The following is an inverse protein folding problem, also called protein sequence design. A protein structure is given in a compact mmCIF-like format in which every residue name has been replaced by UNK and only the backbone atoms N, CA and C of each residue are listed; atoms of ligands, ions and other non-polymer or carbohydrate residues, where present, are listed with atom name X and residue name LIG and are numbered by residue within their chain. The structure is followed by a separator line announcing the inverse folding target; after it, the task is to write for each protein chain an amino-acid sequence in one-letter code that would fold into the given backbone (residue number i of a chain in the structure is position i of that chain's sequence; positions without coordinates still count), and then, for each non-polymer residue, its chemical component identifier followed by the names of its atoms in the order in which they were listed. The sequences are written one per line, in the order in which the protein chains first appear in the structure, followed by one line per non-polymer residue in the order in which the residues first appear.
data_IF_750869066036
#
_entry.id   IF_750869066036
#
_cell.length_a   1.000
_cell.length_b   1.000
_cell.length_c   1.000
_cell.angle_alpha   90.00
_cell.angle_beta   90.00
_cell.angle_gamma   90.00
#
_symmetry.space_group_name_H-M   'P 1'
#
loop_
_entity.id
_entity.type
_entity.pdbx_description
1 polymer ?
#
# COMPACT_ATOMS: atom_id res chain seq x y z
N UNK A 1 -152.77 64.66 -22.84
CA UNK A 1 -151.27 64.60 -22.10
C UNK A 1 -150.79 63.52 -21.59
N UNK A 2 -152.24 63.01 -20.54
CA UNK A 2 -151.06 61.05 -20.26
C UNK A 2 -150.44 60.13 -20.98
N UNK A 3 -150.97 59.94 -22.34
CA UNK A 3 -150.18 59.00 -23.19
C UNK A 3 -148.76 59.81 -23.43
N UNK A 4 -148.16 61.11 -23.36
CA UNK A 4 -146.78 61.34 -24.11
C UNK A 4 -145.68 61.28 -22.80
N UNK A 5 -146.39 61.26 -21.95
CA UNK A 5 -145.28 61.34 -20.38
C UNK A 5 -145.01 59.53 -20.52
N UNK A 6 -146.59 58.83 -20.99
CA UNK A 6 -146.30 56.99 -20.87
C UNK A 6 -145.02 56.84 -22.20
N UNK A 7 -145.15 57.63 -23.02
CA UNK A 7 -144.26 56.97 -23.98
C UNK A 7 -142.89 57.86 -23.90
N UNK A 8 -142.63 58.71 -23.00
CA UNK A 8 -141.55 59.00 -22.40
C UNK A 8 -140.86 58.16 -21.75
N UNK A 9 -141.64 57.81 -20.60
CA UNK A 9 -141.19 56.76 -19.71
C UNK A 9 -140.85 55.62 -19.99
N UNK A 10 -141.46 55.04 -21.83
CA UNK A 10 -141.11 53.85 -22.23
C UNK A 10 -140.16 53.75 -23.03
N UNK A 11 -139.62 54.77 -23.39
CA UNK A 11 -138.17 54.97 -24.35
C UNK A 11 -137.29 55.10 -22.72
N UNK A 12 -137.64 55.98 -21.79
CA UNK A 12 -136.27 55.84 -20.69
C UNK A 12 -135.87 54.03 -20.28
N UNK A 13 -137.54 53.51 -20.07
CA UNK A 13 -137.19 52.10 -19.47
C UNK A 13 -136.45 51.46 -20.75
N UNK A 14 -136.89 51.18 -21.80
CA UNK A 14 -135.52 50.76 -23.32
C UNK A 14 -134.13 51.27 -22.77
N UNK A 15 -134.35 52.62 -23.03
CA UNK A 15 -132.18 53.12 -22.82
C UNK A 15 -131.94 52.76 -21.19
N UNK A 16 -132.25 52.63 -20.47
CA UNK A 16 -131.82 51.70 -19.37
C UNK A 16 -131.72 50.72 -18.84
N UNK A 17 -133.10 49.65 -19.50
CA UNK A 17 -132.08 48.66 -19.68
C UNK A 17 -130.95 48.05 -20.90
N UNK A 18 -130.93 48.84 -22.24
CA UNK A 18 -129.68 48.67 -23.21
C UNK A 18 -128.68 49.08 -22.20
N UNK A 19 -128.56 49.98 -21.36
CA UNK A 19 -127.17 50.70 -20.76
C UNK A 19 -126.79 49.85 -19.10
N UNK A 20 -128.06 48.96 -18.63
CA UNK A 20 -127.82 47.92 -17.63
C UNK A 20 -127.10 46.64 -18.52
N UNK A 21 -127.58 46.27 -19.75
CA UNK A 21 -126.94 45.32 -20.87
C UNK A 21 -125.99 45.50 -20.73
N UNK A 22 -125.00 46.91 -21.40
CA UNK A 22 -124.41 47.30 -22.14
C UNK A 22 -122.96 47.23 -20.56
N UNK A 23 -123.60 47.41 -19.39
CA UNK A 23 -122.48 47.75 -18.52
C UNK A 23 -122.34 46.28 -17.89
N UNK A 24 -123.86 45.35 -18.01
CA UNK A 24 -122.82 44.02 -17.56
C UNK A 24 -122.71 42.84 -18.76
N UNK A 25 -122.20 43.43 -19.64
CA UNK A 25 -121.22 42.86 -20.78
C UNK A 25 -119.87 43.62 -20.34
N UNK A 26 -119.91 45.13 -20.12
CA UNK A 26 -118.49 45.25 -19.86
C UNK A 26 -117.79 44.86 -18.41
N UNK A 27 -119.18 44.53 -17.59
CA UNK A 27 -118.56 44.21 -16.26
C UNK A 27 -118.24 42.82 -16.40
N UNK A 28 -118.76 41.62 -17.27
CA UNK A 28 -118.19 40.36 -17.26
C UNK A 28 -116.74 40.61 -18.04
N UNK A 29 -116.18 41.20 -19.06
CA UNK A 29 -115.35 41.42 -19.90
C UNK A 29 -113.98 42.01 -18.98
N UNK A 30 -114.14 42.99 -18.28
CA UNK A 30 -113.41 43.54 -17.49
C UNK A 30 -112.91 42.46 -16.49
N UNK A 31 -114.03 41.34 -15.67
CA UNK A 31 -113.49 40.87 -14.87
C UNK A 31 -112.79 38.91 -15.27
N UNK A 32 -113.62 38.65 -16.94
CA UNK A 32 -112.73 37.46 -17.46
C UNK A 32 -111.01 38.53 -17.78
N UNK A 33 -110.82 39.22 -18.28
CA UNK A 33 -109.30 40.48 -18.42
C UNK A 33 -108.75 40.76 -17.50
N UNK A 34 -109.51 40.71 -15.84
CA UNK A 34 -108.58 40.59 -14.33
C UNK A 34 -108.23 39.35 -14.16
N UNK A 35 -109.35 38.48 -14.45
CA UNK A 35 -109.02 37.01 -14.33
C UNK A 35 -107.57 36.86 -14.92
N UNK A 36 -107.57 36.69 -16.25
CA UNK A 36 -106.37 36.27 -17.36
C UNK A 36 -105.01 36.70 -17.00
N UNK A 37 -104.99 38.16 -16.40
CA UNK A 37 -104.14 38.77 -15.88
C UNK A 37 -103.58 38.12 -14.54
N UNK A 38 -104.22 37.87 -13.47
CA UNK A 38 -104.04 37.55 -12.71
C UNK A 38 -103.38 35.99 -13.12
N UNK A 39 -103.87 35.11 -14.16
CA UNK A 39 -102.80 34.13 -14.12
C UNK A 39 -101.82 34.08 -14.64
N UNK A 40 -101.57 35.55 -15.84
CA UNK A 40 -99.90 35.65 -16.25
C UNK A 40 -99.38 36.18 -15.13
N UNK A 41 -99.88 36.90 -14.10
CA UNK A 41 -98.75 37.50 -13.14
C UNK A 41 -98.39 36.35 -12.14
N UNK A 42 -99.40 35.33 -11.72
CA UNK A 42 -98.91 33.79 -11.37
C UNK A 42 -97.72 33.33 -11.79
N UNK A 43 -98.03 32.99 -13.13
CA UNK A 43 -97.14 32.11 -13.97
C UNK A 43 -95.76 33.48 -14.15
N UNK A 44 -95.57 34.04 -13.91
CA UNK A 44 -94.50 35.22 -14.32
C UNK A 44 -93.92 35.30 -12.76
N UNK A 45 -94.64 35.32 -11.88
CA UNK A 45 -94.14 35.14 -9.74
C UNK A 45 -93.39 33.38 -10.01
N UNK A 46 -94.01 32.80 -10.49
CA UNK A 46 -93.30 31.58 -10.55
C UNK A 46 -92.31 31.20 -10.82
N UNK A 47 -92.20 31.36 -12.48
CA UNK A 47 -90.97 32.01 -12.90
C UNK A 47 -89.24 32.50 -12.76
N UNK A 48 -90.02 33.89 -12.25
CA UNK A 48 -89.17 34.61 -10.88
C UNK A 48 -88.56 33.70 -10.12
N UNK A 49 -89.00 33.09 -9.17
CA UNK A 49 -89.07 32.34 -8.59
C UNK A 49 -87.95 31.02 -9.00
N UNK A 50 -88.18 30.38 -10.08
CA UNK A 50 -87.40 29.65 -10.20
C UNK A 50 -85.73 29.77 -11.40
N UNK A 51 -85.69 31.17 -11.97
CA UNK A 51 -84.94 32.42 -12.33
C UNK A 51 -83.97 32.34 -10.79
N UNK A 52 -84.88 33.15 -9.63
CA UNK A 52 -83.71 33.97 -8.92
C UNK A 52 -83.23 32.31 -8.12
N UNK A 53 -83.73 30.77 -7.64
CA UNK A 53 -82.81 30.04 -7.63
C UNK A 53 -81.33 29.35 -8.44
N UNK A 54 -82.10 29.65 -9.28
CA UNK A 54 -80.91 29.15 -10.77
C UNK A 54 -79.70 30.08 -10.54
N UNK A 55 -80.19 31.85 -9.92
CA UNK A 55 -78.89 32.28 -9.85
C UNK A 55 -78.28 32.17 -8.20
N UNK A 56 -78.96 32.04 -7.22
CA UNK A 56 -78.06 31.20 -5.86
C UNK A 56 -77.72 30.42 -6.25
N UNK A 57 -77.86 29.61 -7.04
CA UNK A 57 -76.96 28.26 -7.54
C UNK A 57 -75.60 28.53 -8.17
N UNK A 58 -75.92 28.97 -9.30
CA UNK A 58 -74.85 29.81 -9.69
C UNK A 58 -73.34 30.39 -8.93
N UNK A 59 -74.25 31.76 -7.68
CA UNK A 59 -73.10 32.13 -6.76
C UNK A 59 -72.68 31.47 -5.91
N UNK A 60 -73.29 30.32 -5.63
CA UNK A 60 -72.80 28.61 -4.74
C UNK A 60 -71.80 28.53 -5.59
N UNK A 61 -71.95 27.71 -7.23
CA UNK A 61 -70.68 27.29 -7.56
C UNK A 61 -69.28 28.14 -8.28
N UNK A 62 -69.62 29.80 -7.95
CA UNK A 62 -68.80 30.26 -8.51
C UNK A 62 -67.67 30.36 -7.17
N UNK A 63 -68.49 30.73 -5.86
CA UNK A 63 -67.16 30.29 -4.77
C UNK A 63 -66.92 29.56 -4.39
N UNK A 64 -67.47 27.90 -5.06
CA UNK A 64 -66.71 26.59 -5.19
C UNK A 64 -65.76 26.91 -5.86
N UNK A 65 -65.77 27.31 -7.17
CA UNK A 65 -64.82 27.62 -7.83
C UNK A 65 -63.40 28.55 -7.58
N UNK A 66 -63.94 29.44 -6.28
CA UNK A 66 -62.69 30.39 -6.25
C UNK A 66 -62.12 29.59 -4.95
N UNK A 67 -62.94 29.17 -4.81
CA UNK A 67 -62.08 28.64 -3.26
C UNK A 67 -61.30 27.26 -3.42
N UNK A 68 -61.30 26.73 -5.17
CA UNK A 68 -60.92 25.29 -5.35
C UNK A 68 -59.75 26.38 -6.24
N UNK A 69 -59.58 27.57 -6.67
CA UNK A 69 -58.92 28.04 -7.45
C UNK A 69 -57.91 28.80 -5.98
N UNK A 70 -57.88 28.77 -5.36
CA UNK A 70 -57.36 29.42 -4.29
C UNK A 70 -56.07 28.49 -3.68
N UNK A 71 -56.85 27.60 -3.44
CA UNK A 71 -56.41 26.19 -2.94
C UNK A 71 -55.25 25.70 -4.05
N UNK A 72 -55.21 25.40 -5.05
CA UNK A 72 -54.22 25.25 -6.66
C UNK A 72 -53.22 26.46 -6.36
N UNK A 73 -53.57 27.66 -6.58
CA UNK A 73 -53.09 28.56 -6.42
C UNK A 73 -51.73 27.95 -5.03
N UNK A 74 -52.02 28.04 -3.82
CA UNK A 74 -51.50 27.88 -2.87
C UNK A 74 -50.17 26.20 -3.13
N UNK A 75 -51.11 25.47 -3.58
CA UNK A 75 -50.35 23.93 -3.89
C UNK A 75 -49.13 24.15 -5.07
N UNK A 76 -49.40 25.31 -6.15
CA UNK A 76 -48.34 25.46 -7.09
C UNK A 76 -47.23 26.34 -6.41
N UNK A 77 -47.76 27.27 -5.60
CA UNK A 77 -46.68 28.01 -5.06
C UNK A 77 -45.48 27.11 -4.40
N UNK A 78 -46.26 25.90 -3.54
CA UNK A 78 -45.82 24.86 -2.49
C UNK A 78 -44.44 24.48 -3.53
N UNK A 79 -45.29 23.70 -4.56
CA UNK A 79 -44.36 23.10 -5.55
C UNK A 79 -43.38 23.90 -6.67
N UNK A 80 -43.55 24.90 -6.87
CA UNK A 80 -42.34 26.62 -6.71
C UNK A 80 -41.18 26.27 -6.03
N UNK A 81 -41.79 26.27 -4.80
CA UNK A 81 -40.46 26.20 -3.56
C UNK A 81 -39.90 25.15 -3.22
N UNK A 82 -40.57 23.72 -3.66
CA UNK A 82 -40.15 22.53 -3.54
C UNK A 82 -38.76 22.06 -5.04
N UNK A 83 -39.50 22.52 -6.24
CA UNK A 83 -38.98 22.74 -7.32
C UNK A 83 -37.38 23.56 -6.96
N UNK A 84 -37.17 24.82 -6.40
CA UNK A 84 -36.35 25.64 -6.11
C UNK A 84 -35.23 25.17 -5.38
N UNK A 85 -35.87 24.07 -3.90
CA UNK A 85 -35.04 23.79 -3.49
C UNK A 85 -34.33 22.28 -3.61
N UNK A 86 -35.20 21.51 -4.74
CA UNK A 86 -34.47 20.21 -5.58
C UNK A 86 -33.20 20.84 -6.48
N UNK A 87 -33.66 22.19 -7.25
CA UNK A 87 -32.52 22.66 -7.94
C UNK A 87 -31.02 22.78 -7.13
N UNK A 88 -31.40 23.52 -6.07
CA UNK A 88 -30.08 24.11 -4.73
C UNK A 88 -29.06 22.82 -4.73
N UNK A 89 -30.27 21.62 -3.80
CA UNK A 89 -29.80 20.43 -4.09
C UNK A 89 -28.93 19.71 -5.02
N UNK A 90 -29.40 19.81 -6.44
CA UNK A 90 -28.53 19.33 -7.60
C UNK A 90 -27.33 20.26 -7.93
N UNK A 91 -27.32 21.29 -7.52
CA UNK A 91 -26.07 21.98 -8.11
C UNK A 91 -25.26 21.92 -7.05
N UNK A 92 -25.54 21.99 -5.15
CA UNK A 92 -23.94 21.41 -4.55
C UNK A 92 -24.08 20.00 -4.84
N UNK A 93 -24.89 18.62 -5.48
CA UNK A 93 -24.64 17.82 -5.80
C UNK A 93 -23.24 18.15 -7.02
N UNK A 94 -23.82 18.71 -7.81
CA UNK A 94 -23.04 18.48 -9.04
C UNK A 94 -21.68 19.51 -8.45
N UNK A 95 -21.37 20.03 -8.04
CA UNK A 95 -20.12 20.65 -7.22
C UNK A 95 -19.54 20.01 -6.61
N UNK A 96 -19.59 19.25 -5.68
CA UNK A 96 -19.30 18.30 -5.19
C UNK A 96 -18.55 17.18 -6.02
N UNK A 97 -19.55 16.88 -6.83
CA UNK A 97 -18.95 15.46 -8.09
C UNK A 97 -17.81 16.38 -8.80
N UNK A 98 -18.00 17.16 -9.01
CA UNK A 98 -16.61 18.22 -9.47
C UNK A 98 -15.19 17.88 -9.11
N UNK A 99 -15.61 18.36 -7.70
CA UNK A 99 -14.32 18.32 -6.67
C UNK A 99 -13.87 16.95 -6.77
N UNK A 100 -14.92 15.84 -6.32
CA UNK A 100 -14.38 14.93 -6.49
C UNK A 100 -13.46 14.44 -7.54
N UNK A 101 -14.09 14.53 -8.55
CA UNK A 101 -13.34 14.44 -9.86
C UNK A 101 -11.80 14.88 -10.12
N UNK A 102 -11.69 16.16 -9.36
CA UNK A 102 -10.71 16.94 -9.20
C UNK A 102 -9.55 16.34 -8.62
N UNK A 103 -10.05 15.71 -7.62
CA UNK A 103 -9.33 14.82 -6.57
C UNK A 103 -8.76 13.17 -6.93
N UNK A 104 -9.75 13.06 -8.02
CA UNK A 104 -9.44 11.71 -8.18
C UNK A 104 -7.96 12.09 -9.45
N UNK A 105 -8.26 13.23 -10.14
CA UNK A 105 -7.15 13.20 -11.03
C UNK A 105 -5.55 13.52 -10.45
N UNK A 106 -5.76 14.20 -9.13
CA UNK A 106 -4.38 14.69 -8.69
C UNK A 106 -3.94 13.35 -8.12
N UNK A 107 -5.09 12.56 -7.29
CA UNK A 107 -4.14 10.83 -7.05
C UNK A 107 -3.77 10.47 -8.03
N UNK A 108 -4.72 10.13 -9.29
CA UNK A 108 -3.61 8.86 -10.55
C UNK A 108 -2.68 9.73 -10.90
N UNK A 109 -2.49 11.40 -11.12
CA UNK A 109 -0.65 12.06 -11.16
C UNK A 109 0.22 11.89 -10.23
N UNK A 110 0.03 11.68 -8.72
CA UNK A 110 0.59 11.42 -7.43
C UNK A 110 0.96 9.36 -7.79
N UNK A 111 -0.15 8.92 -8.14
CA UNK A 111 -0.02 7.14 -8.24
C UNK A 111 1.35 6.72 -9.32
N UNK A 112 0.87 7.44 -10.69
CA UNK A 112 2.13 7.88 -11.97
C UNK A 112 3.37 7.82 -11.47
N UNK A 113 3.43 9.13 -10.74
CA UNK A 113 5.26 10.18 -10.05
C UNK A 113 5.45 8.51 -9.00
N UNK A 114 5.02 8.22 -8.08
CA UNK A 114 5.06 7.15 -7.30
C UNK A 114 5.59 5.45 -8.37
N UNK A 115 4.52 5.53 -9.41
CA UNK A 115 5.47 3.79 -10.26
C UNK A 115 6.51 4.48 -10.64
N UNK A 116 6.83 5.73 -11.16
CA UNK A 116 8.19 5.89 -11.94
C UNK A 116 9.31 5.74 -10.71
N UNK A 117 8.81 6.34 -9.87
CA UNK A 117 9.89 6.53 -8.71
C UNK A 117 10.30 4.48 -8.09
N UNK A 118 9.28 3.87 -8.36
CA UNK A 118 9.43 2.76 -7.77
C UNK A 118 10.36 1.98 -9.51
N UNK A 119 10.40 2.28 -10.57
CA UNK A 119 10.64 1.87 -11.49
C UNK A 119 12.40 2.45 -11.35
N UNK A 120 12.60 3.66 -10.72
CA UNK A 120 14.21 3.98 -10.84
C UNK A 120 14.57 2.93 -9.94
N UNK A 121 13.70 3.23 -8.41
CA UNK A 121 15.01 2.18 -7.70
C UNK A 121 15.15 0.72 -7.90
N UNK A 122 14.12 0.37 -8.92
CA UNK A 122 14.79 -1.16 -9.36
C UNK A 122 16.16 -1.24 -9.85
N UNK A 123 15.72 -0.26 -10.70
CA UNK A 123 17.13 0.06 -11.81
C UNK A 123 17.99 0.16 -10.96
N UNK A 124 18.86 1.04 -9.86
CA UNK A 124 19.33 1.09 -9.07
C UNK A 124 19.69 0.20 -8.78
N UNK A 125 18.86 -0.83 -7.72
CA UNK A 125 18.91 -1.83 -6.94
C UNK A 125 19.52 -3.01 -7.76
N UNK A 126 19.29 -3.23 -9.23
CA UNK A 126 19.53 -4.04 -9.81
C UNK A 126 21.61 -3.84 -10.73
N UNK A 127 21.17 -2.54 -10.39
CA UNK A 127 22.98 -1.92 -10.99
C UNK A 127 23.90 -2.16 -9.85
N UNK A 128 23.02 -2.15 -8.10
CA UNK A 128 24.16 -2.13 -6.97
C UNK A 128 24.12 -3.71 -6.66
N UNK A 129 23.28 -4.69 -7.58
CA UNK A 129 23.34 -6.17 -6.98
C UNK A 129 24.73 -6.14 -8.02
N UNK A 130 24.68 -6.23 -9.54
CA UNK A 130 25.90 -6.26 -10.65
C UNK A 130 27.35 -5.62 -10.16
N UNK A 131 26.96 -4.84 -9.56
CA UNK A 131 28.41 -3.66 -8.98
C UNK A 131 28.88 -5.07 -7.50
N UNK A 132 27.67 -5.15 -7.01
CA UNK A 132 28.47 -6.37 -5.83
C UNK A 132 29.15 -7.52 -6.65
N UNK A 133 28.31 -7.95 -7.34
CA UNK A 133 28.97 -9.55 -7.73
C UNK A 133 30.16 -8.77 -8.41
N UNK A 134 30.62 -8.22 -8.72
CA UNK A 134 31.85 -7.85 -10.03
C UNK A 134 32.73 -7.67 -8.18
N UNK A 135 32.43 -7.22 -7.54
CA UNK A 135 32.95 -6.91 -6.18
C UNK A 135 33.72 -8.28 -5.26
N UNK A 136 32.68 -8.96 -5.34
CA UNK A 136 32.65 -10.71 -4.85
C UNK A 136 34.17 -11.13 -6.00
N UNK A 137 33.77 -11.47 -6.95
CA UNK A 137 34.72 -11.88 -8.35
C UNK A 137 36.27 -11.25 -7.48
N UNK A 138 35.98 -10.18 -7.71
CA UNK A 138 37.53 -9.33 -7.45
C UNK A 138 38.21 -10.11 -6.14
N UNK A 139 37.03 -9.99 -4.73
CA UNK A 139 38.11 -10.75 -3.71
C UNK A 139 38.38 -11.39 -4.10
N UNK A 140 37.72 -12.61 -4.62
CA UNK A 140 37.70 -14.30 -4.63
C UNK A 140 39.22 -13.90 -5.64
N UNK A 141 39.35 -13.23 -6.49
CA UNK A 141 40.62 -13.27 -6.94
C UNK A 141 41.68 -12.98 -6.78
N UNK A 142 41.69 -11.65 -5.96
CA UNK A 142 42.67 -11.64 -4.75
C UNK A 142 43.22 -12.30 -3.38
N UNK A 143 41.80 -12.99 -3.09
CA UNK A 143 42.43 -14.12 -1.84
C UNK A 143 42.86 -14.92 -2.78
N UNK A 144 42.83 -15.83 -3.83
CA UNK A 144 43.71 -16.81 -4.61
C UNK A 144 44.95 -16.08 -4.89
N UNK A 145 45.08 -14.83 -4.94
CA UNK A 145 46.55 -14.29 -5.00
C UNK A 145 47.41 -14.34 -3.99
N UNK A 146 46.46 -13.74 -2.86
CA UNK A 146 47.15 -13.94 -2.03
C UNK A 146 47.56 -15.55 -1.04
N UNK A 147 46.75 -16.29 -1.38
CA UNK A 147 47.36 -17.94 -1.25
C UNK A 147 48.55 -18.49 -2.09
N UNK A 148 48.49 -17.58 -3.48
CA UNK A 148 49.66 -17.90 -3.90
C UNK A 148 50.98 -17.78 -3.39
N UNK A 149 51.01 -16.21 -3.25
CA UNK A 149 52.05 -15.30 -2.43
C UNK A 149 52.57 -16.09 -1.75
N UNK A 150 51.58 -16.50 -0.36
CA UNK A 150 51.87 -17.20 0.61
C UNK A 150 52.77 -18.65 0.44
N UNK A 151 52.33 -19.38 -0.04
CA UNK A 151 52.98 -20.79 -0.96
C UNK A 151 54.22 -20.26 -1.24
N UNK A 152 54.61 -19.29 -1.98
CA UNK A 152 55.96 -19.18 -2.61
C UNK A 152 56.51 -18.58 -1.58
N UNK A 153 56.29 -17.71 -0.56
CA UNK A 153 56.87 -17.47 0.51
C UNK A 153 57.40 -18.07 1.11
N UNK A 154 56.71 -19.48 1.84
CA UNK A 154 56.84 -21.15 2.62
C UNK A 154 57.81 -21.50 1.64
N UNK A 155 58.07 -21.85 0.37
CA UNK A 155 58.80 -22.10 -0.29
C UNK A 155 60.29 -21.58 -0.21
N UNK A 156 60.23 -20.47 -0.51
CA UNK A 156 61.16 -19.66 -0.29
C UNK A 156 61.83 -19.71 1.34
N UNK A 157 61.11 -19.86 2.55
CA UNK A 157 61.39 -19.82 3.58
C UNK A 157 62.41 -21.56 3.78
N UNK A 158 61.82 -21.87 3.34
CA UNK A 158 62.43 -23.78 3.02
C UNK A 158 63.93 -23.32 2.11
N UNK A 159 63.89 -22.75 1.15
CA UNK A 159 65.54 -22.99 0.35
C UNK A 159 66.17 -22.28 1.13
N UNK A 160 65.92 -20.86 2.12
CA UNK A 160 66.38 -20.38 2.87
C UNK A 160 67.10 -21.29 4.01
N UNK A 161 65.96 -22.46 4.52
CA UNK A 161 66.68 -22.96 5.93
C UNK A 161 67.90 -24.16 5.35
N UNK A 162 67.67 -24.59 4.02
CA UNK A 162 68.41 -25.88 2.92
C UNK A 162 70.02 -24.72 2.98
N UNK A 163 69.89 -23.52 2.50
CA UNK A 163 71.00 -23.10 1.98
C UNK A 163 71.82 -22.40 3.69
N UNK A 164 70.78 -22.40 4.77
CA UNK A 164 71.82 -21.95 5.78
C UNK A 164 72.65 -23.49 6.45
N UNK A 165 71.78 -24.58 6.35
CA UNK A 165 72.13 -25.94 6.58
C UNK A 165 73.48 -25.99 5.59
N UNK A 166 73.43 -26.14 4.47
CA UNK A 166 74.50 -26.46 3.16
C UNK A 166 75.65 -25.46 3.99
N UNK A 167 75.35 -23.55 4.72
CA UNK A 167 76.62 -23.01 5.19
C UNK A 167 76.62 -23.87 5.94
N UNK A 168 76.64 -24.38 6.85
CA UNK A 168 76.84 -24.96 8.25
C UNK A 168 77.75 -25.89 8.10
N UNK A 169 77.13 -26.88 7.26
CA UNK A 169 78.14 -28.08 6.59
C UNK A 169 79.65 -27.48 6.18
N UNK A 170 79.46 -26.70 5.11
CA UNK A 170 80.65 -26.10 4.77
C UNK A 170 81.13 -25.83 5.84
N UNK A 171 81.04 -24.60 6.46
CA UNK A 171 81.71 -24.16 7.68
C UNK A 171 82.59 -25.12 8.50
N UNK A 172 82.08 -26.41 8.75
CA UNK A 172 82.52 -28.01 9.45
C UNK A 172 83.54 -28.37 8.94
N UNK A 173 83.39 -28.65 7.27
CA UNK A 173 84.63 -29.09 6.33
C UNK A 173 85.60 -27.83 6.20
N UNK A 174 85.42 -26.99 6.61
CA UNK A 174 86.51 -25.96 6.50
C UNK A 174 87.69 -25.54 7.92
N UNK A 175 86.65 -25.64 8.99
CA UNK A 175 87.18 -26.16 10.31
C UNK A 175 88.26 -27.51 10.19
N UNK A 176 87.81 -28.54 9.66
CA UNK A 176 88.68 -29.93 9.77
C UNK A 176 89.83 -30.00 8.58
N UNK A 177 89.24 -29.03 7.05
CA UNK A 177 90.82 -29.09 6.35
C UNK A 177 91.49 -27.90 6.86
N UNK A 178 91.44 -27.27 7.73
CA UNK A 178 92.44 -25.85 8.79
C UNK A 178 92.88 -26.73 9.72
N UNK A 179 92.51 -27.93 10.60
CA UNK A 179 93.15 -28.44 11.59
C UNK A 179 93.87 -29.92 10.75
N UNK A 180 93.88 -30.09 9.66
CA UNK A 180 94.56 -30.85 9.15
C UNK A 180 95.24 -30.31 8.14
N UNK A 181 95.32 -29.00 7.66
CA UNK A 181 96.72 -28.56 7.38
C UNK A 181 97.57 -27.94 8.48
N UNK A 182 96.68 -27.39 9.43
CA UNK A 182 98.04 -27.48 10.79
C UNK A 182 98.53 -28.79 11.42
N UNK A 183 97.88 -29.62 11.44
CA UNK A 183 98.81 -30.89 12.10
C UNK A 183 100.03 -31.41 10.84
N UNK A 184 99.79 -30.96 9.46
CA UNK A 184 100.78 -31.13 8.27
C UNK A 184 101.79 -30.23 8.22
N UNK A 185 101.61 -29.20 8.45
CA UNK A 185 102.45 -28.18 8.86
C UNK A 185 103.36 -28.26 10.09
N UNK A 186 102.51 -28.99 11.08
CA UNK A 186 103.81 -29.39 12.27
C UNK A 186 104.31 -30.37 11.70
N UNK A 187 103.80 -31.79 10.97
CA UNK A 187 105.04 -32.49 10.80
C UNK A 187 105.86 -32.16 9.93
N UNK A 188 105.23 -31.67 9.32
CA UNK A 188 106.44 -30.84 8.03
C UNK A 188 107.57 -29.78 9.17
N UNK A 189 107.40 -29.22 10.14
CA UNK A 189 108.24 -28.76 10.99
C UNK A 189 109.34 -29.58 11.37
N UNK A 190 108.46 -31.07 12.04
CA UNK A 190 109.03 -31.70 12.61
C UNK A 190 110.31 -32.82 11.71
N UNK A 191 109.45 -33.21 10.50
CA UNK A 191 110.41 -33.70 9.52
C UNK A 191 111.79 -32.61 8.87
N UNK A 192 111.45 -31.64 8.72
CA UNK A 192 112.83 -30.56 8.89
C UNK A 192 113.34 -30.52 9.87
N UNK A 193 113.26 -30.32 10.80
CA UNK A 193 114.00 -30.67 12.08
C UNK A 193 115.02 -31.88 12.30
N UNK A 194 114.35 -32.96 12.01
CA UNK A 194 114.75 -34.61 11.95
C UNK A 194 116.31 -34.02 10.47
N UNK A 195 115.32 -33.50 9.70
CA UNK A 195 116.12 -33.86 8.42
C UNK A 195 117.53 -32.83 8.75
N UNK A 196 117.49 -31.64 9.47
CA UNK A 196 118.73 -30.48 9.49
C UNK A 196 119.51 -31.26 10.83
N UNK A 197 118.65 -32.14 11.56
CA UNK A 197 120.05 -33.01 12.46
C UNK A 197 120.81 -33.98 11.76
N UNK A 198 120.26 -35.19 10.75
CA UNK A 198 120.80 -35.58 9.84
C UNK A 198 121.93 -35.21 9.18
N UNK A 199 121.55 -33.82 8.52
CA UNK A 199 122.24 -33.04 7.88
C UNK A 199 123.96 -32.62 8.66
N UNK A 200 123.24 -32.24 10.10
CA UNK A 200 125.04 -32.52 11.01
C UNK A 200 125.39 -33.44 11.27
N UNK A 201 124.59 -35.10 11.49
CA UNK A 201 125.34 -36.18 11.54
C UNK A 201 126.20 -36.19 10.55
N UNK A 202 126.26 -36.44 9.24
CA UNK A 202 126.37 -36.55 7.97
C UNK A 202 127.54 -35.44 7.68
N UNK A 203 127.53 -34.38 8.11
CA UNK A 203 128.72 -33.21 8.31
C UNK A 203 129.84 -34.06 9.59
N UNK A 204 129.18 -33.92 10.73
CA UNK A 204 130.18 -34.99 11.56
C UNK A 204 130.55 -36.09 11.41
N UNK A 205 129.87 -37.03 10.50
CA UNK A 205 130.87 -37.97 9.70
C UNK A 205 131.75 -37.77 8.88
N UNK A 206 131.30 -36.57 7.95
CA UNK A 206 132.51 -36.05 7.27
C UNK A 206 134.10 -36.34 7.11
N UNK A 207 134.69 -36.00 8.40
CA UNK A 207 136.10 -36.20 8.56
C UNK A 207 136.56 -37.75 8.07
N UNK A 208 137.07 -38.05 6.98
CA UNK A 208 137.72 -39.05 6.31
C UNK A 208 137.11 -39.26 4.85
N UNK A 209 136.57 -38.84 4.11
CA UNK A 209 136.22 -39.45 2.99
C UNK A 209 136.84 -38.42 1.85
N UNK A 210 137.05 -36.77 2.18
CA UNK A 210 137.64 -36.01 0.88
C UNK A 210 139.11 -35.83 0.80
N UNK A 211 139.63 -37.01 1.45
CA UNK A 211 140.96 -37.16 1.40
C UNK A 211 141.53 -38.42 0.15
N UNK A 212 140.95 -38.55 -0.35
CA UNK A 212 141.42 -39.32 -1.65
C UNK A 212 140.37 -40.30 -2.58
N UNK A 213 140.20 -39.04 -3.77
CA UNK A 213 140.01 -39.66 -5.18
C UNK A 213 140.22 -38.83 -6.46
N UNK A 214 141.69 -38.77 -6.58
CA UNK A 214 141.26 -38.05 -8.19
C UNK A 214 141.01 -38.70 -9.09
N UNK A 215 139.88 -38.58 -10.38
CA UNK A 215 140.14 -38.21 -11.93
C UNK A 215 139.57 -39.91 -11.91
N UNK A 216 139.48 -39.99 -13.32
CA UNK A 216 138.43 -39.38 -14.37
C UNK A 216 137.68 -40.71 -15.28
N UNK A 217 136.73 -40.35 -16.14
CA UNK A 217 136.22 -40.96 -17.60
C UNK A 217 134.45 -39.53 -17.80
N UNK A 218 134.67 -39.49 -18.64
CA UNK A 218 134.54 -39.75 -20.56
C UNK A 218 132.95 -40.56 -20.70
N UNK A 219 132.12 -39.90 -21.57
CA UNK A 219 131.29 -41.03 -22.56
C UNK A 219 129.90 -41.05 -21.57
N UNK A 220 128.68 -41.50 -21.72
CA UNK A 220 128.34 -41.17 -22.86
C UNK A 220 126.39 -41.00 -22.92
N UNK A 221 125.25 -40.56 -23.38
CA UNK A 221 124.50 -40.44 -24.10
C UNK A 221 123.60 -41.53 -23.16
N UNK A 222 122.45 -41.11 -23.13
CA UNK A 222 120.85 -41.16 -23.61
C UNK A 222 119.70 -40.70 -23.09
N UNK A 223 118.94 -40.43 -23.35
CA UNK A 223 117.63 -39.90 -22.76
C UNK A 223 116.79 -39.56 -21.56
N UNK A 224 115.97 -38.78 -21.49
CA UNK A 224 115.07 -38.67 -21.95
C UNK A 224 114.20 -37.14 -21.49
N UNK A 225 114.12 -36.43 -22.46
CA UNK A 225 113.59 -34.97 -22.56
C UNK A 225 111.88 -35.76 -22.62
N UNK A 226 110.68 -35.35 -21.63
CA UNK A 226 109.35 -35.30 -21.97
C UNK A 226 108.86 -34.18 -21.19
N UNK A 227 109.13 -33.15 -21.95
CA UNK A 227 108.39 -32.36 -22.10
C UNK A 227 106.87 -32.49 -22.41
N UNK A 228 106.15 -32.42 -21.24
CA UNK A 228 104.13 -32.28 -21.58
C UNK A 228 104.02 -31.05 -21.00
N UNK A 229 104.20 -29.94 -21.86
CA UNK A 229 102.65 -29.96 -22.42
C UNK A 229 101.48 -29.50 -21.63
N UNK A 230 101.26 -28.45 -21.43
CA UNK A 230 100.06 -27.23 -21.26
C UNK A 230 100.63 -25.95 -21.19
N UNK A 231 100.85 -25.63 -22.52
CA UNK A 231 100.33 -23.79 -23.06
C UNK A 231 99.35 -24.06 -23.18
N UNK A 232 99.17 -22.55 -22.53
CA UNK A 232 97.42 -21.64 -23.04
C UNK A 232 97.50 -21.66 -23.93
N UNK A 233 95.71 -21.73 -24.26
CA UNK A 233 95.12 -21.40 -25.37
C UNK A 233 94.11 -21.01 -25.12
N UNK A 234 93.45 -19.98 -25.48
CA UNK A 234 92.36 -18.74 -25.90
C UNK A 234 91.09 -19.03 -24.65
N UNK A 235 91.30 -17.70 -24.53
CA UNK A 235 90.13 -17.01 -23.60
C UNK A 235 89.77 -16.19 -24.96
N UNK A 236 88.71 -16.16 -25.81
CA UNK A 236 87.80 -15.87 -26.80
C UNK A 236 86.54 -17.05 -27.30
N UNK A 237 85.10 -17.40 -27.31
CA UNK A 237 84.64 -16.24 -27.54
C UNK A 237 82.99 -17.12 -28.37
N UNK A 238 82.36 -16.71 -27.32
CA UNK A 238 80.47 -17.78 -28.03
C UNK A 238 79.98 -16.38 -27.53
N UNK A 239 80.15 -15.24 -27.80
CA UNK A 239 79.17 -14.08 -28.42
C UNK A 239 78.36 -13.90 -29.52
N UNK A 240 77.13 -14.38 -29.73
CA UNK A 240 76.17 -13.97 -30.48
C UNK A 240 75.03 -14.46 -30.35
N UNK A 241 73.44 -14.24 -29.71
CA UNK A 241 72.82 -13.82 -30.25
C UNK A 241 71.86 -12.73 -29.79
N UNK A 242 71.30 -11.61 -30.47
CA UNK A 242 70.58 -10.58 -30.71
C UNK A 242 69.51 -10.33 -29.40
N UNK A 243 69.09 -10.06 -28.93
CA UNK A 243 67.89 -8.96 -28.91
C UNK A 243 67.68 -7.75 -27.73
N UNK A 244 67.78 -6.49 -27.79
CA UNK A 244 67.48 -5.18 -28.37
C UNK A 244 66.21 -5.46 -26.69
N UNK A 245 66.15 -4.68 -25.57
CA UNK A 245 65.87 -3.51 -25.93
C UNK A 245 66.22 -2.50 -24.53
N UNK A 246 66.33 -1.43 -24.20
CA UNK A 246 66.83 -0.40 -23.48
C UNK A 246 65.97 0.01 -21.81
N UNK A 247 66.36 0.69 -21.21
CA UNK A 247 65.69 1.27 -19.59
C UNK A 247 65.21 1.81 -19.32
N UNK A 248 64.18 1.90 -18.53
CA UNK A 248 63.62 2.84 -17.40
C UNK A 248 64.02 4.27 -17.61
N UNK A 249 62.81 4.89 -17.48
CA UNK A 249 62.36 6.32 -17.54
C UNK A 249 61.45 6.43 -16.17
N UNK A 250 62.34 7.47 -14.97
CA UNK A 250 61.11 7.26 -13.88
C UNK A 250 60.15 8.14 -13.97
N UNK A 251 58.60 7.43 -13.70
CA UNK A 251 57.32 8.44 -13.66
C UNK A 251 57.71 8.96 -12.71
N UNK A 252 57.25 9.99 -12.54
CA UNK A 252 57.18 10.93 -12.11
C UNK A 252 55.87 11.69 -10.71
N UNK A 253 56.13 11.92 -9.37
CA UNK A 253 55.39 12.29 -8.57
C UNK A 253 53.99 12.79 -8.57
N UNK A 254 53.11 12.29 -7.79
CA UNK A 254 51.46 12.49 -7.42
C UNK A 254 51.28 14.16 -7.36
N UNK A 255 49.99 14.56 -8.05
CA UNK A 255 49.39 15.56 -7.00
C UNK A 255 47.75 15.54 -7.94
N UNK A 256 47.26 14.21 -6.17
CA UNK A 256 45.94 14.62 -6.16
C UNK A 256 45.57 15.32 -5.26
N UNK A 257 45.04 16.51 -5.72
CA UNK A 257 44.37 17.24 -4.92
C UNK A 257 43.04 16.92 -3.99
N UNK A 258 42.93 17.52 -2.89
CA UNK A 258 41.92 16.91 -1.69
C UNK A 258 40.85 17.73 -2.26
N UNK A 259 39.77 16.80 -2.01
CA UNK A 259 38.53 17.96 -1.59
C UNK A 259 37.84 16.64 -0.42
N UNK A 260 37.84 16.90 0.55
CA UNK A 260 37.27 15.98 1.52
C UNK A 260 35.39 16.67 1.66
N UNK A 261 34.93 15.61 2.25
CA UNK A 261 33.69 15.61 2.74
C UNK A 261 33.73 14.53 3.59
N UNK A 262 33.35 15.26 5.05
CA UNK A 262 33.03 14.57 5.87
C UNK A 262 31.51 13.57 6.22
N UNK A 263 31.41 12.41 6.67
CA UNK A 263 30.28 11.50 7.12
C UNK A 263 30.85 10.70 7.90
N UNK A 264 29.71 10.86 9.20
CA UNK A 264 30.02 10.14 10.33
C UNK A 264 29.76 9.00 10.76
N UNK A 265 30.77 8.28 11.48
CA UNK A 265 30.94 6.65 12.08
C UNK A 265 29.51 6.56 13.13
N UNK A 266 28.74 5.70 12.62
CA UNK A 266 27.15 5.27 13.26
C UNK A 266 27.51 3.80 13.65
N UNK A 267 28.35 3.56 14.82
CA UNK A 267 28.39 2.19 15.79
C UNK A 267 27.15 1.23 15.62
N UNK A 268 27.18 0.14 14.30
CA UNK A 268 26.00 -0.51 14.67
C UNK A 268 26.37 -1.82 15.90
N UNK A 269 26.28 -1.92 17.13
CA UNK A 269 26.42 -3.09 17.78
C UNK A 269 24.73 -4.00 16.77
N UNK A 270 25.74 -4.98 16.48
CA UNK A 270 24.92 -6.21 16.53
C UNK A 270 24.15 -6.95 17.87
N UNK A 271 22.93 -6.76 17.57
CA UNK A 271 21.80 -7.72 18.37
C UNK A 271 21.61 -8.68 17.60
N UNK A 272 21.16 -9.76 17.65
CA UNK A 272 20.79 -11.06 17.15
C UNK A 272 20.23 -11.50 18.54
N UNK A 273 18.55 -11.12 18.17
CA UNK A 273 17.56 -12.27 18.60
C UNK A 273 15.86 -11.64 18.46
N UNK A 274 15.72 -12.80 17.73
CA UNK A 274 14.26 -13.11 17.91
C UNK A 274 12.97 -12.79 17.07
N UNK A 275 12.99 -13.15 16.19
CA UNK A 275 12.14 -13.23 15.10
C UNK A 275 10.90 -14.40 15.62
N UNK A 276 10.06 -13.83 16.72
CA UNK A 276 8.43 -14.68 16.78
C UNK A 276 7.94 -13.55 17.22
N UNK A 277 7.54 -12.37 16.37
CA UNK A 277 6.11 -11.37 17.18
C UNK A 277 5.64 -10.44 16.08
N UNK A 278 5.12 -11.38 14.95
CA UNK A 278 4.50 -10.49 13.81
C UNK A 278 3.18 -10.98 13.54
N UNK A 279 2.64 -12.11 14.49
CA UNK A 279 1.37 -12.25 13.98
C UNK A 279 0.25 -12.11 15.14
N UNK A 280 0.72 -11.36 16.07
CA UNK A 280 -0.18 -10.66 17.01
C UNK A 280 -1.46 -9.78 17.10
N UNK A 281 -0.37 -8.78 15.80
CA UNK A 281 -1.10 -7.29 15.64
C UNK A 281 -2.36 -7.09 14.17
N UNK A 282 -2.64 -7.97 14.02
CA UNK A 282 -3.60 -8.09 12.39
C UNK A 282 -4.51 -7.87 13.07
N UNK A 283 -5.06 -9.04 14.24
CA UNK A 283 -6.59 -9.12 14.50
C UNK A 283 -6.77 -7.73 16.10
N UNK A 284 -5.88 -7.19 16.72
CA UNK A 284 -6.02 -6.01 17.43
C UNK A 284 -6.18 -4.59 16.68
N UNK A 285 -5.58 -4.60 15.04
CA UNK A 285 -5.52 -3.31 14.63
C UNK A 285 -7.11 -3.80 13.58
N UNK A 286 -7.67 -5.19 13.33
CA UNK A 286 -8.91 -5.28 12.59
C UNK A 286 -10.17 -4.93 13.87
N UNK A 287 -9.80 -5.07 14.95
CA UNK A 287 -10.63 -4.95 15.94
C UNK A 287 -10.71 -3.20 16.42
N UNK A 288 -9.52 -2.71 16.40
CA UNK A 288 -10.03 -0.93 16.66
C UNK A 288 -10.28 -0.90 15.33
N UNK A 289 -10.41 -0.98 14.78
CA UNK A 289 -10.68 -0.36 13.23
C UNK A 289 -12.34 -0.48 12.89
N UNK A 290 -12.81 -1.71 13.31
CA UNK A 290 -14.09 -2.10 13.98
C UNK A 290 -14.77 -1.76 15.02
N UNK A 291 -13.89 -1.39 16.33
CA UNK A 291 -14.76 -0.03 17.10
C UNK A 291 -14.50 1.31 16.50
N UNK A 292 -13.89 1.35 15.95
CA UNK A 292 -13.93 3.02 15.35
C UNK A 292 -14.71 3.31 14.50
N UNK A 293 -15.39 2.68 13.71
CA UNK A 293 -16.45 2.64 12.21
C UNK A 293 -17.74 2.17 13.23
N UNK A 294 -17.64 1.62 13.94
CA UNK A 294 -18.86 1.44 14.51
C UNK A 294 -19.05 2.44 15.34
N UNK A 295 -18.39 3.29 16.00
CA UNK A 295 -18.24 4.24 16.75
C UNK A 295 -19.45 5.76 16.48
N UNK A 296 -18.16 5.38 14.71
CA UNK A 296 -18.65 6.65 13.99
C UNK A 296 -20.44 6.39 13.44
N UNK A 297 -20.59 4.39 13.23
CA UNK A 297 -21.86 4.81 12.83
C UNK A 297 -22.62 4.76 13.90
N UNK A 298 -22.90 4.62 15.32
CA UNK A 298 -23.23 5.20 16.43
C UNK A 298 -23.73 6.54 16.60
N UNK A 299 -22.66 7.38 15.97
CA UNK A 299 -22.26 8.44 16.61
C UNK A 299 -23.35 9.24 15.23
N UNK A 300 -23.39 8.91 13.99
CA UNK A 300 -24.26 9.41 12.42
C UNK A 300 -25.73 8.87 13.06
N UNK A 301 -25.79 7.89 13.70
CA UNK A 301 -27.54 8.00 13.52
C UNK A 301 -27.67 9.18 14.87
N UNK A 302 -28.03 10.44 14.27
CA UNK A 302 -28.65 11.71 15.03
C UNK A 302 -29.89 11.23 15.50
N UNK A 303 -30.30 10.60 17.22
CA UNK A 303 -31.51 10.81 17.52
C UNK A 303 -31.93 12.44 17.85
N UNK A 304 -33.33 12.30 17.20
CA UNK A 304 -33.69 13.53 17.30
C UNK A 304 -34.00 14.42 18.53
N UNK A 305 -33.59 15.47 19.47
CA UNK A 305 -33.57 16.00 20.96
C UNK A 305 -34.93 15.84 21.62
N UNK A 306 -36.27 15.52 20.16
CA UNK A 306 -37.45 15.70 20.93
C UNK A 306 -38.20 14.32 21.71
N UNK A 307 -37.67 13.33 22.41
CA UNK A 307 -38.26 12.12 22.62
C UNK A 307 -37.59 12.18 24.50
N UNK A 308 -37.11 13.41 24.95
CA UNK A 308 -36.76 12.76 26.72
C UNK A 308 -37.46 13.06 27.78
N UNK A 309 -38.84 13.02 26.69
CA UNK A 309 -40.17 12.40 28.16
C UNK A 309 -40.89 11.29 28.36
N UNK A 310 -40.37 10.11 27.57
CA UNK A 310 -40.95 8.57 27.90
C UNK A 310 -40.46 7.86 28.49
N UNK A 311 -40.47 7.38 29.48
CA UNK A 311 -39.92 5.96 30.77
C UNK A 311 -39.61 4.93 30.34
N UNK A 312 -39.84 4.57 29.03
CA UNK A 312 -39.80 3.33 28.00
C UNK A 312 -38.82 3.61 26.83
N UNK A 313 -37.54 4.31 26.97
CA UNK A 313 -36.61 3.83 25.92
C UNK A 313 -35.68 3.73 26.19
N UNK A 314 -35.17 2.46 25.46
CA UNK A 314 -34.80 1.22 25.83
C UNK A 314 -32.51 2.05 25.64
N UNK A 315 -32.36 2.30 26.71
CA UNK A 315 -31.00 2.60 26.69
C UNK A 315 -30.00 1.28 26.78
N UNK A 316 -28.86 1.49 25.78
CA UNK A 316 -27.97 0.88 25.59
C UNK A 316 -26.70 1.23 26.36
N UNK A 317 -26.39 0.20 27.52
CA UNK A 317 -24.93 -0.04 28.19
C UNK A 317 -24.45 -0.80 27.99
N UNK A 318 -22.94 -0.46 27.65
CA UNK A 318 -21.91 -1.33 26.60
C UNK A 318 -21.12 -1.01 28.19
N UNK A 319 -20.71 -2.51 28.85
CA UNK A 319 -19.32 -2.66 29.72
C UNK A 319 -18.31 -3.34 29.53
N UNK A 320 -17.25 -3.07 29.38
CA UNK A 320 -16.31 -4.11 28.88
C UNK A 320 -15.52 -5.04 30.24
N UNK A 321 -15.75 -6.43 30.14
CA UNK A 321 -14.69 -6.95 31.20
C UNK A 321 -13.81 -7.54 30.28
N UNK A 322 -12.44 -7.69 30.85
CA UNK A 322 -11.17 -8.05 30.56
C UNK A 322 -10.66 -9.22 30.28
N UNK A 323 -11.28 -10.43 30.03
CA UNK A 323 -10.94 -11.63 29.89
C UNK A 323 -12.15 -12.49 28.53
N UNK A 324 -13.55 -11.78 28.08
CA UNK A 324 -14.02 -12.61 26.84
C UNK A 324 -15.25 -11.21 26.72
N UNK A 325 -15.24 -10.44 25.61
CA UNK A 325 -16.52 -9.60 25.57
C UNK A 325 -17.85 -10.48 25.40
N UNK A 326 -18.55 -9.99 26.19
CA UNK A 326 -19.69 -10.59 26.40
C UNK A 326 -21.06 -9.32 26.27
N UNK A 327 -22.15 -9.55 25.20
CA UNK A 327 -22.39 -8.33 24.80
C UNK A 327 -24.09 -8.81 25.83
N UNK A 328 -24.36 -7.43 26.90
CA UNK A 328 -25.56 -7.31 27.33
C UNK A 328 -26.83 -6.41 27.07
N UNK A 329 -27.85 -6.99 26.35
CA UNK A 329 -28.77 -5.78 25.98
C UNK A 329 -29.95 -5.94 27.46
N UNK A 330 -29.91 -4.92 28.18
CA UNK A 330 -30.99 -5.13 29.14
C UNK A 330 -32.36 -3.89 28.53
N UNK A 331 -33.06 -4.16 28.45
CA UNK A 331 -34.50 -3.34 28.56
C UNK A 331 -34.78 -3.63 30.25
N UNK A 332 -35.53 -2.46 29.92
CA UNK A 332 -35.66 -1.73 31.52
C UNK A 332 -36.99 -2.61 32.32
N UNK A 333 -36.98 -3.29 32.22
CA UNK A 333 -38.64 -4.18 32.96
C UNK A 333 -38.43 -5.62 33.10
N UNK A 334 -37.60 -6.83 32.55
CA UNK A 334 -37.59 -7.61 32.67
C UNK A 334 -35.96 -8.32 32.37
N UNK A 335 -36.04 -9.82 32.95
CA UNK A 335 -35.20 -10.60 33.31
C UNK A 335 -34.05 -10.67 32.29
N UNK A 336 -32.76 -10.20 32.96
CA UNK A 336 -31.21 -10.04 32.20
C UNK A 336 -30.78 -11.36 31.12
N UNK A 337 -31.23 -11.59 30.45
CA UNK A 337 -31.64 -12.47 29.07
C UNK A 337 -29.44 -12.64 29.19
N UNK A 338 -29.05 -14.07 29.42
CA UNK A 338 -27.60 -13.75 28.87
C UNK A 338 -27.59 -14.89 27.64
N UNK A 339 -26.82 -14.03 26.84
CA UNK A 339 -26.38 -14.63 25.57
C UNK A 339 -25.43 -15.16 25.75
N UNK A 340 -25.76 -16.61 25.04
CA UNK A 340 -24.56 -17.80 25.21
C UNK A 340 -24.44 -18.15 23.88
N UNK A 341 -23.76 -18.20 22.84
CA UNK A 341 -23.43 -18.42 21.58
C UNK A 341 -23.02 -19.66 21.52
N UNK A 342 -24.31 -20.58 21.03
CA UNK A 342 -23.89 -21.86 20.28
C UNK A 342 -23.89 -21.76 18.70
N UNK A 343 -23.00 -22.48 18.23
CA UNK A 343 -23.01 -22.00 17.27
C UNK A 343 -24.04 -23.21 16.26
N UNK A 344 -24.60 -22.48 15.04
CA UNK A 344 -25.29 -23.35 14.43
C UNK A 344 -26.60 -23.14 13.65
N UNK A 345 -27.25 -22.28 13.67
CA UNK A 345 -28.58 -21.54 13.62
C UNK A 345 -28.67 -20.37 12.97
N UNK A 346 -29.52 -19.54 11.85
CA UNK A 346 -29.79 -18.49 11.85
C UNK A 346 -30.74 -17.77 12.93
N UNK A 347 -30.52 -16.60 13.06
CA UNK A 347 -30.88 -16.14 14.42
C UNK A 347 -32.36 -14.73 13.81
N UNK A 348 -33.37 -15.22 14.32
CA UNK A 348 -34.61 -13.83 13.70
C UNK A 348 -35.01 -13.23 15.33
N UNK A 349 -34.70 -11.91 15.32
CA UNK A 349 -34.49 -11.30 16.18
C UNK A 349 -36.22 -10.14 15.84
N UNK A 350 -37.17 -10.25 16.59
CA UNK A 350 -38.28 -9.86 16.42
C UNK A 350 -38.01 -7.98 17.45
N UNK A 351 -38.49 -7.47 16.89
CA UNK A 351 -38.45 -5.91 17.92
C UNK A 351 -39.39 -5.11 16.71
N UNK A 352 -40.56 -4.59 17.43
CA UNK A 352 -41.81 -3.39 16.63
C UNK A 352 -42.23 -4.20 15.35
N UNK A 353 -42.30 -4.88 15.39
CA UNK A 353 -42.72 -5.76 14.13
C UNK A 353 -41.73 -5.93 12.84
N UNK A 354 -40.41 -5.49 13.15
CA UNK A 354 -39.61 -6.05 11.91
C UNK A 354 -38.92 -7.29 12.47
N UNK A 355 -38.39 -7.87 11.12
CA UNK A 355 -37.36 -8.83 11.69
C UNK A 355 -35.81 -8.65 11.05
N UNK A 356 -35.05 -8.65 12.04
CA UNK A 356 -33.57 -8.76 11.60
C UNK A 356 -33.56 -10.01 11.55
N UNK A 357 -32.90 -10.75 10.14
CA UNK A 357 -32.20 -11.63 10.10
C UNK A 357 -30.75 -11.69 9.80
N UNK A 358 -30.10 -12.16 10.32
CA UNK A 358 -28.59 -12.31 10.40
C UNK A 358 -28.30 -13.36 9.88
N UNK A 359 -27.59 -13.44 8.59
CA UNK A 359 -26.53 -14.98 8.01
C UNK A 359 -26.11 -15.57 8.47
N UNK A 360 -26.11 -17.08 8.28
CA UNK A 360 -24.89 -17.70 8.79
C UNK A 360 -23.32 -17.54 8.67
N UNK A 361 -22.33 -17.77 9.72
CA UNK A 361 -20.96 -17.02 10.03
C UNK A 361 -20.78 -17.80 8.30
N UNK A 362 -20.99 -18.83 7.69
CA UNK A 362 -20.34 -19.58 6.97
C UNK A 362 -20.47 -19.07 5.34
N UNK A 363 -21.53 -17.96 5.31
CA UNK A 363 -21.80 -17.56 4.20
C UNK A 363 -20.71 -16.26 3.88
N UNK A 364 -20.76 -15.74 5.47
CA UNK A 364 -20.00 -14.26 5.81
C UNK A 364 -17.85 -14.84 5.27
N UNK A 365 -17.70 -16.26 5.19
CA UNK A 365 -16.38 -16.18 5.63
C UNK A 365 -16.23 -17.11 3.84
N UNK A 366 -17.30 -17.49 2.79
CA UNK A 366 -17.07 -17.65 1.31
C UNK A 366 -17.16 -15.74 0.86
N UNK A 367 -17.48 -15.13 1.72
CA UNK A 367 -17.73 -13.83 0.82
C UNK A 367 -16.43 -13.07 0.89
N UNK A 368 -15.68 -12.94 2.28
CA UNK A 368 -14.47 -13.05 2.76
C UNK A 368 -13.39 -13.32 1.69
N UNK A 369 -13.23 -14.39 2.21
CA UNK A 369 -12.23 -15.26 0.54
C UNK A 369 -12.45 -14.98 -0.89
N UNK A 370 -13.64 -14.42 -1.05
CA UNK A 370 -13.80 -13.64 -2.74
C UNK A 370 -13.65 -12.21 -2.95
N UNK A 371 -13.52 -11.57 -1.81
CA UNK A 371 -12.96 -9.71 -2.07
C UNK A 371 -14.14 -9.14 -1.79
N UNK A 372 -15.61 -10.03 -1.61
CA UNK A 372 -17.03 -9.18 -1.90
C UNK A 372 -17.73 -8.95 -0.61
N UNK A 373 -17.35 -7.42 -0.02
CA UNK A 373 -17.77 -7.54 1.20
C UNK A 373 -19.71 -7.04 1.08
N UNK A 374 -20.55 -8.21 1.30
CA UNK A 374 -21.18 -8.80 1.79
C UNK A 374 -22.25 -8.35 2.91
N UNK A 375 -22.59 -7.19 2.83
CA UNK A 375 -23.44 -7.26 4.37
C UNK A 375 -25.03 -6.61 3.66
N UNK A 376 -26.01 -7.84 3.94
CA UNK A 376 -26.97 -7.71 3.34
C UNK A 376 -27.88 -7.25 4.82
N UNK A 377 -28.39 -6.27 5.03
CA UNK A 377 -29.61 -5.94 6.12
C UNK A 377 -30.73 -5.61 5.21
N UNK A 378 -31.44 -6.89 4.94
CA UNK A 378 -32.63 -6.79 4.67
C UNK A 378 -34.02 -6.35 5.23
N UNK A 379 -34.40 -5.65 5.75
CA UNK A 379 -35.63 -4.76 6.50
C UNK A 379 -36.20 -5.81 5.71
N UNK A 380 -37.46 -6.98 5.87
CA UNK A 380 -38.44 -7.69 5.16
C UNK A 380 -39.63 -7.17 6.24
N UNK A 381 -40.80 -6.57 5.96
CA UNK A 381 -42.09 -6.48 5.99
C UNK A 381 -42.43 -7.85 6.20
N UNK A 382 -44.04 -7.98 7.69
CA UNK A 382 -43.84 -9.41 7.38
C UNK A 382 -44.30 -10.15 6.78
N UNK A 383 -45.23 -9.58 5.60
CA UNK A 383 -45.96 -10.40 4.40
C UNK A 383 -44.90 -10.90 3.57
N UNK A 384 -43.82 -10.46 3.67
CA UNK A 384 -42.72 -10.86 2.55
C UNK A 384 -41.84 -11.82 3.22
N UNK A 385 -41.60 -12.13 4.59
CA UNK A 385 -40.76 -12.96 5.48
C UNK A 385 -41.91 -14.11 5.62
N UNK A 386 -43.23 -14.25 5.15
CA UNK A 386 -44.41 -15.10 5.39
C UNK A 386 -44.24 -15.78 3.89
N UNK A 387 -44.83 -15.15 2.85
CA UNK A 387 -43.83 -15.58 1.59
C UNK A 387 -42.65 -16.13 1.21
N UNK A 388 -41.67 -16.14 1.85
CA UNK A 388 -40.09 -16.50 1.97
C UNK A 388 -40.53 -17.87 2.59
N UNK A 389 -40.94 -18.34 3.77
CA UNK A 389 -41.24 -19.04 4.46
C UNK A 389 -42.20 -20.14 3.39
N UNK A 390 -42.95 -19.43 2.69
CA UNK A 390 -44.39 -20.59 2.19
C UNK A 390 -43.15 -21.11 0.95
N UNK A 391 -42.37 -20.31 0.29
CA UNK A 391 -41.42 -20.76 -0.88
C UNK A 391 -40.17 -21.27 -1.01
N UNK A 392 -40.00 -22.15 0.72
CA UNK A 392 -39.03 -23.15 0.67
C UNK A 392 -37.79 -22.41 0.65
N UNK A 393 -38.04 -20.99 1.37
CA UNK A 393 -36.39 -20.20 0.88
C UNK A 393 -35.52 -20.47 2.47
N UNK A 394 -36.61 -20.42 3.77
CA UNK A 394 -35.96 -20.74 4.97
C UNK A 394 -36.74 -22.29 5.80
N UNK A 395 -35.85 -23.10 6.52
CA UNK A 395 -36.17 -23.87 6.98
C UNK A 395 -37.71 -23.48 8.21
N UNK A 396 -38.70 -24.13 8.56
CA UNK A 396 -39.16 -23.55 9.31
C UNK A 396 -38.79 -24.22 10.58
N UNK A 397 -38.60 -23.65 11.58
CA UNK A 397 -37.82 -24.17 13.32
C UNK A 397 -39.35 -22.85 13.88
#
# INVERSE_FOLDING_TARGET
MRTSTETQLEQLRSTLSGKEEELNSMRTTTDDEAKSLRYCIASRDDELVLSKQAQLDLDQEIEDIRTALSRAEQDNEQLRETQLDGDEELDHLRAGQASRDGEIVDLKAALANKERVIENLHVEVSSAEDDNEQLRETQQTKDQEIERLEAEQASKDGEIIDLKATIADKEQLIDSLRAKVSSAEGDNEQLRATQQIKDQELERLRPGHDATRKRPSTGTDSQAKRARHLTSTEIEGQGSSRNRTPPLQPGVISTTSSSGTTAPRHTIKGAVSNDLAVNCDLESVFYQRVDARLTEFLAKIKVPPNRLNNPLAPCIHVTKRKKKPQWTITDAGKAACHLCVKTGEPYVVESGGSYIVLPLPELVRGAAEAGREAFYVTRLHKGDLERAKTAGVYASG
#
